data_IF_825445848591
#
_entry.id   IF_825445848591
#
_cell.length_a   1.000
_cell.length_b   1.000
_cell.length_c   1.000
_cell.angle_alpha   90.00
_cell.angle_beta   90.00
_cell.angle_gamma   90.00
#
_symmetry.space_group_name_H-M   'P 1'
#
loop_
_entity.id
_entity.type
_entity.pdbx_description
1 polymer ?
#
# COMPACT_ATOMS: atom_id res chain seq x y z
N UNK A 1 8.40 63.36 43.94
CA UNK A 1 7.03 62.12 42.67
C UNK A 1 8.10 62.33 41.66
N UNK A 2 8.25 63.58 40.61
CA UNK A 2 9.34 63.25 39.58
C UNK A 2 10.37 62.43 39.26
N UNK A 3 11.08 62.05 40.45
CA UNK A 3 12.37 61.80 39.87
C UNK A 3 12.03 59.82 40.52
N UNK A 4 11.17 59.39 40.96
CA UNK A 4 10.77 57.97 40.52
C UNK A 4 10.09 57.58 39.50
N UNK A 5 8.86 58.33 38.92
CA UNK A 5 8.17 58.37 37.95
C UNK A 5 9.58 57.42 36.81
N UNK A 6 10.95 58.55 36.63
CA UNK A 6 11.82 58.18 35.62
C UNK A 6 12.47 57.18 36.06
N UNK A 7 12.85 56.59 37.30
CA UNK A 7 13.63 55.33 37.42
C UNK A 7 12.57 54.20 37.24
N UNK A 8 11.23 54.01 37.48
CA UNK A 8 10.05 53.11 36.78
C UNK A 8 10.00 52.75 35.54
N UNK A 9 10.15 54.17 34.74
CA UNK A 9 9.96 54.05 33.00
C UNK A 9 11.24 53.86 32.59
N UNK A 10 12.44 54.23 33.37
CA UNK A 10 13.96 53.47 32.44
C UNK A 10 14.12 52.47 32.78
N UNK A 11 13.03 51.86 33.88
CA UNK A 11 13.32 50.14 34.46
C UNK A 11 12.32 49.10 33.50
N UNK A 12 10.86 50.13 32.98
CA UNK A 12 10.26 49.10 32.08
C UNK A 12 11.00 49.34 30.81
N UNK A 13 11.61 49.86 30.39
CA UNK A 13 11.99 50.50 28.86
C UNK A 13 13.30 48.96 28.74
N UNK A 14 13.83 48.74 30.07
CA UNK A 14 14.97 47.79 30.08
C UNK A 14 14.48 46.46 29.82
N UNK A 15 12.96 46.33 30.88
CA UNK A 15 12.59 44.91 30.61
C UNK A 15 11.92 45.02 28.87
N UNK A 16 11.32 45.85 28.54
CA UNK A 16 10.36 45.53 27.11
C UNK A 16 11.84 45.44 26.01
N UNK A 17 13.05 46.01 26.12
CA UNK A 17 14.48 45.90 25.04
C UNK A 17 14.66 44.30 25.42
N UNK A 18 14.60 43.43 26.36
CA UNK A 18 15.13 42.24 26.68
C UNK A 18 14.19 40.51 25.56
N UNK A 19 12.91 41.42 25.54
CA UNK A 19 12.41 40.21 24.62
C UNK A 19 12.36 40.39 23.13
N UNK A 20 13.45 40.89 22.46
CA UNK A 20 13.21 41.35 21.00
C UNK A 20 14.43 40.24 20.50
N UNK A 21 15.24 39.54 21.62
CA UNK A 21 16.62 39.19 21.04
C UNK A 21 15.87 37.31 20.63
N UNK A 22 14.59 36.83 20.21
CA UNK A 22 14.40 35.59 19.65
C UNK A 22 13.54 36.01 18.83
N UNK A 23 13.78 36.64 17.13
CA UNK A 23 14.00 36.20 15.94
C UNK A 23 14.06 34.64 15.75
N UNK A 24 13.35 34.24 16.01
CA UNK A 24 12.83 32.44 15.32
C UNK A 24 13.71 32.76 14.04
N UNK A 25 14.58 32.31 13.75
CA UNK A 25 14.81 32.48 12.48
C UNK A 25 13.57 31.55 11.75
N UNK A 26 12.93 31.76 11.35
CA UNK A 26 12.25 30.72 10.76
C UNK A 26 13.35 30.12 9.42
N UNK A 27 14.01 29.20 9.82
CA UNK A 27 14.59 28.90 8.69
C UNK A 27 13.98 28.78 7.51
N UNK A 28 14.07 29.40 6.25
CA UNK A 28 12.73 29.51 5.40
C UNK A 28 12.85 27.63 4.56
N UNK A 29 11.87 27.06 4.47
CA UNK A 29 11.60 26.01 4.14
C UNK A 29 12.32 25.58 3.19
N UNK A 30 12.78 26.86 2.43
CA UNK A 30 13.69 27.00 1.18
C UNK A 30 15.52 27.15 0.94
N UNK A 31 15.72 26.71 2.54
CA UNK A 31 17.10 26.83 2.16
C UNK A 31 17.53 25.58 2.47
N UNK A 32 18.54 24.60 2.05
CA UNK A 32 19.39 23.76 2.79
C UNK A 32 20.29 23.80 3.94
N UNK A 33 20.19 23.10 4.49
CA UNK A 33 20.74 23.10 6.11
C UNK A 33 22.30 22.34 5.86
N UNK A 34 22.58 21.66 4.95
CA UNK A 34 23.59 20.99 4.60
C UNK A 34 24.59 22.59 3.75
N UNK A 35 24.07 23.09 2.35
CA UNK A 35 24.98 23.88 1.70
C UNK A 35 24.49 25.22 1.79
N UNK A 36 23.44 25.72 2.74
CA UNK A 36 22.82 27.29 2.58
C UNK A 36 22.27 27.78 1.49
N UNK A 37 22.41 26.97 0.13
CA UNK A 37 21.53 26.96 -1.25
C UNK A 37 20.43 27.25 -1.41
N UNK A 38 19.51 28.19 -2.09
CA UNK A 38 18.20 28.02 -2.22
C UNK A 38 17.87 26.46 -2.54
N UNK A 39 16.79 25.96 -2.52
CA UNK A 39 15.73 24.95 -2.72
C UNK A 39 15.03 25.52 -3.37
N UNK A 40 14.06 24.76 -4.23
CA UNK A 40 13.18 25.40 -4.87
C UNK A 40 13.48 27.39 -5.80
N UNK A 41 14.65 27.42 -6.24
CA UNK A 41 14.87 28.57 -6.78
C UNK A 41 14.25 28.44 -8.23
N UNK A 42 13.56 30.02 -8.20
CA UNK A 42 13.01 29.97 -9.73
C UNK A 42 14.03 30.17 -10.96
N UNK A 43 14.91 30.24 -10.40
CA UNK A 43 16.36 30.11 -11.45
C UNK A 43 17.35 28.83 -12.30
N UNK A 44 16.42 27.89 -10.89
CA UNK A 44 17.18 26.49 -11.29
C UNK A 44 17.83 25.97 -10.03
N UNK A 45 18.39 24.73 -10.14
CA UNK A 45 19.21 24.33 -8.81
C UNK A 45 18.30 22.87 -8.74
N UNK A 46 18.46 23.05 -7.41
CA UNK A 46 17.70 21.64 -6.36
C UNK A 46 16.49 21.80 -6.33
N UNK A 47 15.89 21.33 -7.17
CA UNK A 47 14.20 21.14 -7.15
C UNK A 47 13.53 19.89 -6.08
N UNK A 48 12.85 20.58 -4.86
CA UNK A 48 12.57 18.80 -3.95
C UNK A 48 11.08 19.41 -3.91
N UNK A 49 9.84 18.67 -3.96
CA UNK A 49 8.88 18.73 -3.55
C UNK A 49 8.59 18.90 -1.50
N UNK A 50 8.49 20.10 -1.13
CA UNK A 50 8.30 20.39 -0.04
C UNK A 50 6.93 20.22 0.40
N UNK A 51 6.07 20.25 -0.17
CA UNK A 51 4.17 20.01 0.05
C UNK A 51 4.00 18.36 0.23
N UNK A 52 4.51 17.69 1.81
CA UNK A 52 3.87 16.21 2.14
C UNK A 52 2.54 16.87 2.42
N UNK A 53 2.39 15.44 1.61
CA UNK A 53 1.03 15.48 1.49
C UNK A 53 0.81 13.73 2.47
N UNK A 54 0.32 13.54 3.31
CA UNK A 54 0.03 12.14 4.24
C UNK A 54 -0.71 11.16 2.86
N UNK A 55 0.06 10.16 2.88
CA UNK A 55 -0.55 8.73 2.05
C UNK A 55 -1.56 8.61 2.50
N UNK A 56 -2.78 8.37 1.57
CA UNK A 56 -3.90 7.42 2.26
C UNK A 56 -3.79 5.94 2.03
N UNK A 57 -4.02 5.40 3.06
CA UNK A 57 -3.90 3.87 3.98
C UNK A 57 -4.71 3.16 2.53
N UNK A 58 -4.02 2.32 1.46
CA UNK A 58 -4.42 1.55 1.05
C UNK A 58 -5.94 0.54 1.39
N UNK A 59 -6.72 0.62 0.87
CA UNK A 59 -8.36 -0.12 1.07
C UNK A 59 -7.38 -1.30 1.67
N UNK A 60 -8.60 -1.82 2.97
CA UNK A 60 -8.41 -2.71 4.10
C UNK A 60 -7.49 -3.10 4.93
N UNK A 61 -6.26 -2.02 4.50
CA UNK A 61 -5.31 -2.00 5.66
C UNK A 61 -5.65 -1.33 6.87
N UNK A 62 -4.92 -1.98 8.11
CA UNK A 62 -4.58 -1.29 9.04
C UNK A 62 -2.99 -1.20 9.43
N UNK A 63 -2.55 0.30 9.93
CA UNK A 63 -1.82 0.40 10.56
C UNK A 63 -1.47 -0.17 11.62
N UNK A 64 -0.46 -1.13 11.96
CA UNK A 64 0.21 -1.78 13.32
C UNK A 64 1.77 -1.17 13.57
N UNK A 65 1.37 -0.52 14.55
CA UNK A 65 2.84 0.30 15.37
C UNK A 65 3.85 -0.63 15.20
N UNK A 66 5.06 -0.35 14.84
CA UNK A 66 6.33 -1.61 15.45
C UNK A 66 6.64 -1.24 16.66
N UNK A 67 7.35 -2.47 17.41
CA UNK A 67 7.72 -2.63 18.37
C UNK A 67 8.86 -4.21 18.64
N UNK A 68 8.76 -4.32 19.58
CA UNK A 68 10.06 -4.81 19.76
C UNK A 68 9.04 -6.45 20.92
N UNK A 69 9.22 -7.88 20.63
CA UNK A 69 8.21 -8.63 21.27
C UNK A 69 9.13 -10.21 21.44
N UNK A 70 8.69 -10.76 22.12
CA UNK A 70 9.08 -12.15 21.97
C UNK A 70 8.33 -12.92 21.13
N UNK A 71 9.16 -13.82 19.90
CA UNK A 71 8.73 -14.33 18.74
C UNK A 71 8.67 -15.82 19.47
N UNK A 72 7.81 -16.75 18.97
CA UNK A 72 8.07 -18.19 19.69
C UNK A 72 6.98 -19.08 20.39
N UNK A 73 7.21 -19.99 20.70
CA UNK A 73 5.99 -20.81 21.37
C UNK A 73 6.42 -21.09 23.20
N UNK A 74 6.52 -20.21 23.59
CA UNK A 74 6.50 -19.94 24.81
C UNK A 74 6.48 -19.80 26.06
N UNK A 75 5.57 -20.62 26.24
CA UNK A 75 4.76 -21.66 27.44
C UNK A 75 3.63 -22.77 27.22
N UNK A 76 3.64 -22.93 25.77
CA UNK A 76 2.53 -23.73 25.32
C UNK A 76 3.04 -24.81 24.80
N UNK A 77 3.92 -24.97 24.53
CA UNK A 77 4.79 -26.12 23.88
C UNK A 77 4.20 -27.39 24.54
N UNK A 78 2.99 -27.85 24.72
CA UNK A 78 2.97 -29.17 25.57
C UNK A 78 3.65 -30.65 24.80
N UNK A 79 3.99 -30.44 24.04
CA UNK A 79 4.87 -31.88 23.17
C UNK A 79 6.63 -31.78 23.77
N UNK A 80 6.92 -30.25 24.07
CA UNK A 80 8.38 -30.11 24.67
C UNK A 80 9.26 -30.16 23.06
N UNK A 81 8.65 -29.82 22.19
CA UNK A 81 9.34 -30.12 20.83
C UNK A 81 10.58 -29.09 20.49
N UNK A 82 10.76 -28.31 21.71
CA UNK A 82 11.52 -26.87 21.68
C UNK A 82 12.40 -26.48 20.16
N UNK A 83 11.45 -26.40 18.83
CA UNK A 83 11.56 -26.46 17.58
C UNK A 83 11.79 -24.56 17.75
N UNK A 84 10.94 -23.97 18.60
CA UNK A 84 10.54 -22.65 18.30
C UNK A 84 11.22 -21.85 19.67
N UNK A 85 12.02 -21.98 19.88
CA UNK A 85 12.83 -21.02 21.17
C UNK A 85 12.29 -19.58 21.24
N UNK A 86 12.12 -19.09 22.81
CA UNK A 86 11.83 -17.62 22.33
C UNK A 86 12.76 -16.88 21.93
N UNK A 87 12.64 -15.74 20.90
CA UNK A 87 13.27 -14.81 20.57
C UNK A 87 13.06 -13.53 20.99
N UNK A 88 13.51 -12.72 21.22
CA UNK A 88 13.40 -11.21 21.53
C UNK A 88 13.66 -10.65 19.67
N UNK A 89 12.59 -10.07 19.19
CA UNK A 89 12.44 -9.43 17.62
C UNK A 89 12.18 -8.02 17.64
N UNK A 90 12.58 -7.28 16.97
CA UNK A 90 12.23 -5.73 16.80
C UNK A 90 11.59 -5.91 15.61
N UNK A 91 9.89 -5.45 15.09
CA UNK A 91 9.32 -5.25 14.06
C UNK A 91 9.31 -3.49 13.51
N UNK A 92 9.65 -3.16 12.73
CA UNK A 92 8.97 -1.76 11.99
C UNK A 92 7.64 -1.94 12.16
N UNK A 93 6.92 -0.81 11.58
CA UNK A 93 5.82 -0.33 11.40
C UNK A 93 5.83 -0.80 10.00
N UNK A 94 3.98 -1.41 9.64
CA UNK A 94 4.10 -1.69 8.87
C UNK A 94 2.02 -1.44 8.40
N UNK A 95 1.90 -1.73 7.61
CA UNK A 95 -0.23 -1.95 7.58
C UNK A 95 -0.15 -3.47 6.92
N UNK A 96 -1.65 -3.95 7.38
CA UNK A 96 -1.27 -5.42 7.18
C UNK A 96 -3.01 -5.42 7.26
N UNK A 97 -3.76 -6.20 6.38
CA UNK A 97 -5.25 -6.39 6.07
C UNK A 97 -6.13 -6.67 7.88
N UNK A 98 -6.93 -6.16 7.72
CA UNK A 98 -7.81 -6.46 9.44
C UNK A 98 -8.10 -7.61 9.19
N UNK A 99 -8.56 -8.46 7.94
CA UNK A 99 -9.51 -9.98 7.92
C UNK A 99 -8.57 -10.51 7.06
N UNK A 100 -8.53 -12.03 6.94
CA UNK A 100 -7.98 -12.41 5.82
C UNK A 100 -8.97 -12.28 4.71
N UNK A 101 -8.07 -12.70 3.32
CA UNK A 101 -8.43 -12.60 2.03
C UNK A 101 -9.50 -13.41 1.88
N UNK A 102 -11.10 -12.49 1.35
CA UNK A 102 -12.44 -13.75 1.46
C UNK A 102 -12.30 -14.16 0.16
N UNK A 103 -13.44 -14.98 0.18
CA UNK A 103 -13.91 -15.79 -0.85
C UNK A 103 -14.53 -14.94 -2.28
N UNK A 104 -14.76 -13.57 -1.80
CA UNK A 104 -15.56 -12.33 -2.86
C UNK A 104 -13.93 -11.96 -3.33
N UNK A 105 -13.13 -11.41 -2.55
CA UNK A 105 -11.68 -10.30 -2.85
C UNK A 105 -10.95 -11.74 -3.77
N UNK A 106 -11.23 -12.99 -3.73
CA UNK A 106 -10.58 -13.80 -4.73
C UNK A 106 -11.18 -14.29 -5.59
N UNK A 107 -12.44 -14.37 -6.03
CA UNK A 107 -13.51 -14.70 -6.77
C UNK A 107 -13.45 -13.21 -7.55
N UNK A 108 -13.17 -12.19 -7.28
CA UNK A 108 -13.14 -10.68 -8.18
C UNK A 108 -11.26 -10.58 -8.77
N UNK A 109 -10.36 -11.16 -8.31
CA UNK A 109 -9.21 -11.30 -8.75
C UNK A 109 -9.73 -12.43 -10.02
N UNK A 110 -10.20 -13.58 -9.91
CA UNK A 110 -10.76 -14.77 -10.88
C UNK A 110 -11.58 -14.29 -12.04
N UNK A 111 -12.65 -12.81 -12.00
CA UNK A 111 -13.18 -12.32 -12.86
C UNK A 111 -12.20 -11.51 -14.13
N UNK A 112 -11.51 -10.46 -13.08
CA UNK A 112 -9.88 -10.32 -13.62
C UNK A 112 -9.82 -10.73 -14.99
N UNK A 113 -9.23 -12.10 -14.08
CA UNK A 113 -8.78 -12.49 -15.00
C UNK A 113 -9.02 -12.99 -16.31
N UNK A 114 -10.29 -13.30 -16.16
CA UNK A 114 -11.15 -14.23 -17.14
C UNK A 114 -11.66 -12.98 -18.57
N UNK A 115 -11.57 -12.22 -17.86
CA UNK A 115 -12.08 -10.71 -18.54
C UNK A 115 -10.81 -10.21 -19.35
N UNK A 116 -9.48 -10.15 -18.83
CA UNK A 116 -8.30 -10.03 -19.48
C UNK A 116 -7.51 -11.12 -20.04
N UNK A 117 -7.51 -11.55 -19.73
CA UNK A 117 -7.53 -13.31 -20.39
C UNK A 117 -8.63 -14.58 -20.82
N UNK A 118 -8.68 -14.75 -21.49
CA UNK A 118 -10.16 -15.38 -21.90
C UNK A 118 -9.76 -16.67 -21.46
N UNK A 119 -9.94 -17.82 -20.77
CA UNK A 119 -9.68 -18.77 -20.56
C UNK A 119 -10.14 -19.98 -22.27
N UNK A 120 -11.10 -19.08 -22.92
CA UNK A 120 -11.24 -19.91 -23.96
C UNK A 120 -9.84 -19.80 -25.08
N UNK A 121 -8.85 -19.06 -24.92
CA UNK A 121 -8.02 -18.85 -25.63
C UNK A 121 -6.58 -19.80 -25.39
N UNK A 122 -6.56 -20.93 -25.82
CA UNK A 122 -5.84 -21.95 -25.70
C UNK A 122 -4.04 -20.90 -24.96
N UNK A 123 -3.65 -19.66 -25.35
CA UNK A 123 -2.59 -19.04 -25.27
C UNK A 123 -2.44 -18.56 -23.62
N UNK A 124 -4.19 -18.18 -22.97
CA UNK A 124 -3.95 -17.90 -21.64
C UNK A 124 -4.97 -19.07 -20.67
N UNK A 125 -5.49 -20.14 -21.20
CA UNK A 125 -5.68 -21.25 -20.54
C UNK A 125 -5.24 -21.49 -18.94
N UNK A 126 -4.20 -21.32 -19.34
CA UNK A 126 -3.29 -21.84 -17.83
C UNK A 126 -2.76 -20.61 -17.25
N UNK A 127 -3.11 -19.42 -17.32
CA UNK A 127 -3.41 -18.40 -16.13
C UNK A 127 -4.43 -18.36 -15.51
N UNK A 128 -5.84 -18.19 -15.80
CA UNK A 128 -7.29 -18.84 -15.28
C UNK A 128 -7.10 -19.98 -14.11
N UNK A 129 -6.54 -21.20 -14.86
CA UNK A 129 -6.64 -22.87 -14.41
C UNK A 129 -5.42 -22.70 -13.27
N UNK A 130 -4.54 -21.55 -13.41
CA UNK A 130 -3.30 -21.74 -12.03
C UNK A 130 -3.82 -20.96 -11.07
N UNK A 131 -4.71 -20.38 -11.39
CA UNK A 131 -5.34 -19.41 -10.05
C UNK A 131 -6.37 -19.67 -9.58
N UNK A 132 -6.90 -20.98 -9.67
CA UNK A 132 -8.18 -21.39 -9.51
C UNK A 132 -7.64 -22.30 -8.12
N UNK A 133 -8.37 -21.64 -6.42
CA UNK A 133 -8.50 -22.38 -5.75
C UNK A 133 -8.74 -24.10 -5.36
N UNK A 134 -7.69 -24.81 -5.10
CA UNK A 134 -8.17 -26.33 -4.91
C UNK A 134 -9.50 -26.85 -3.99
N UNK A 135 -10.54 -26.66 -4.60
CA UNK A 135 -11.85 -26.96 -3.96
C UNK A 135 -11.72 -28.33 -3.02
N UNK A 136 -11.04 -29.60 -3.59
CA UNK A 136 -10.71 -30.49 -2.82
C UNK A 136 -10.18 -30.68 -1.58
N UNK A 137 -9.79 -29.66 -0.92
CA UNK A 137 -9.18 -29.56 0.35
C UNK A 137 -10.14 -29.86 1.75
N UNK A 138 -11.65 -29.58 0.99
CA UNK A 138 -12.63 -30.16 1.51
C UNK A 138 -13.33 -31.47 1.55
N UNK A 139 -12.47 -32.26 0.56
CA UNK A 139 -13.38 -33.60 1.20
C UNK A 139 -12.31 -34.46 1.76
N UNK A 140 -13.41 -35.10 2.92
CA UNK A 140 -12.96 -35.83 3.47
C UNK A 140 -12.94 -37.25 3.33
N UNK A 141 -12.06 -38.32 3.85
CA UNK A 141 -11.98 -39.60 3.54
C UNK A 141 -13.54 -40.53 4.46
N UNK A 142 -13.73 -39.64 5.53
CA UNK A 142 -14.29 -40.10 6.47
C UNK A 142 -15.44 -39.99 6.77
N UNK A 143 -15.60 -38.44 6.24
CA UNK A 143 -17.17 -38.00 5.89
C UNK A 143 -17.60 -36.95 4.95
N UNK A 144 -18.95 -36.93 4.58
CA UNK A 144 -19.51 -36.66 3.36
C UNK A 144 -19.53 -34.38 3.36
N UNK A 145 -18.61 -34.09 2.72
CA UNK A 145 -18.49 -32.90 2.58
C UNK A 145 -18.42 -32.32 1.14
N UNK A 146 -19.10 -33.30 0.24
CA UNK A 146 -19.15 -32.55 -0.88
C UNK A 146 -19.93 -31.27 -0.85
N UNK A 147 -20.74 -31.13 0.01
CA UNK A 147 -21.85 -29.44 -0.44
C UNK A 147 -20.82 -28.41 -0.06
N UNK A 148 -19.61 -28.18 0.77
CA UNK A 148 -18.36 -27.90 0.85
C UNK A 148 -17.30 -27.44 -0.40
N UNK A 149 -17.28 -28.52 -0.86
CA UNK A 149 -16.24 -28.63 -1.82
C UNK A 149 -16.90 -27.83 -3.39
N UNK A 150 -18.33 -28.12 -3.22
CA UNK A 150 -18.95 -27.47 -4.00
C UNK A 150 -19.01 -25.94 -3.92
N UNK A 151 -19.45 -25.59 -3.37
CA UNK A 151 -20.44 -24.33 -2.63
C UNK A 151 -19.49 -23.34 -1.68
N UNK A 152 -18.53 -23.55 -1.01
CA UNK A 152 -17.61 -23.02 -0.40
C UNK A 152 -17.16 -21.63 -0.87
N UNK A 153 -16.31 -21.95 -2.31
CA UNK A 153 -15.90 -20.66 -2.91
C UNK A 153 -16.82 -19.75 -3.28
N UNK A 154 -18.39 -20.44 -3.82
CA UNK A 154 -19.15 -19.56 -4.73
C UNK A 154 -20.38 -19.01 -4.52
N UNK A 155 -20.63 -19.64 -3.66
CA UNK A 155 -21.79 -19.33 -2.68
C UNK A 155 -22.08 -18.25 -2.18
N UNK A 156 -22.79 -17.47 -1.67
CA UNK A 156 -22.84 -15.86 -1.38
C UNK A 156 -22.74 -16.48 0.41
N UNK A 157 -23.01 -16.94 0.46
CA UNK A 157 -23.38 -17.54 2.08
C UNK A 157 -21.81 -17.72 2.62
N UNK A 158 -20.98 -17.56 1.84
CA UNK A 158 -19.63 -17.60 2.19
C UNK A 158 -18.68 -16.81 1.93
N UNK A 159 -19.02 -15.75 1.42
CA UNK A 159 -18.64 -14.82 0.24
C UNK A 159 -17.38 -14.06 0.80
N UNK A 160 -17.93 -13.41 2.82
CA UNK A 160 -17.01 -13.12 3.41
C UNK A 160 -16.47 -13.76 4.16
N UNK A 161 -15.93 -15.40 4.13
CA UNK A 161 -15.16 -16.15 4.87
C UNK A 161 -13.98 -16.51 3.83
N UNK A 162 -13.08 -16.43 4.66
CA UNK A 162 -11.45 -16.76 4.08
C UNK A 162 -11.56 -17.67 2.86
N UNK A 163 -11.05 -17.23 1.96
CA UNK A 163 -10.51 -18.24 0.57
C UNK A 163 -9.37 -19.43 1.30
N UNK A 164 -9.90 -20.68 0.80
CA UNK A 164 -8.81 -21.87 1.13
C UNK A 164 -9.05 -22.40 -0.08
N UNK A 165 -7.66 -23.37 0.07
CA UNK A 165 -7.33 -24.24 -1.09
C UNK A 165 -6.23 -23.29 -2.08
N UNK A 166 -5.52 -22.44 -1.76
CA UNK A 166 -4.80 -21.72 -2.40
C UNK A 166 -3.08 -21.87 -1.92
N UNK A 167 -2.72 -22.16 -2.98
CA UNK A 167 -1.32 -22.58 -2.60
C UNK A 167 -0.30 -20.55 -2.42
N UNK A 168 1.13 -20.80 -1.88
CA UNK A 168 1.61 -19.55 -1.76
C UNK A 168 1.86 -18.51 -3.13
N UNK A 169 2.10 -19.50 -4.09
CA UNK A 169 2.06 -18.88 -5.60
C UNK A 169 1.41 -18.11 -6.19
N UNK A 170 -0.45 -18.85 -5.37
CA UNK A 170 -1.15 -17.56 -5.90
C UNK A 170 -1.92 -16.85 -5.42
N UNK A 171 -1.85 -17.22 -3.58
CA UNK A 171 -1.22 -15.64 -3.01
C UNK A 171 -0.33 -14.78 -2.96
N UNK A 172 0.76 -15.01 -3.83
CA UNK A 172 1.81 -13.82 -4.36
C UNK A 172 0.91 -13.28 -5.47
N UNK A 173 0.70 -13.96 -6.09
CA UNK A 173 0.11 -13.61 -7.15
C UNK A 173 -1.41 -12.45 -7.51
N UNK A 174 -1.80 -13.08 -6.70
CA UNK A 174 -3.17 -12.16 -5.64
C UNK A 174 -2.74 -10.94 -5.18
N UNK A 175 -1.55 -10.95 -4.39
CA UNK A 175 -0.95 -9.87 -3.94
C UNK A 175 -0.25 -8.53 -4.54
N UNK A 176 0.55 -9.00 -5.89
CA UNK A 176 1.00 -8.89 -7.18
C UNK A 176 -0.75 -8.15 -7.99
N UNK A 177 -1.79 -8.68 -8.40
CA UNK A 177 -2.52 -7.99 -8.88
C UNK A 177 -3.23 -6.94 -7.95
N UNK A 178 -3.62 -7.38 -6.99
CA UNK A 178 -4.26 -6.05 -5.99
C UNK A 178 -3.15 -5.13 -5.80
N UNK A 179 -1.92 -4.87 -6.01
CA UNK A 179 -1.01 -3.82 -5.91
C UNK A 179 -1.28 -3.30 -7.08
N UNK A 180 -1.57 -3.96 -8.44
CA UNK A 180 -1.27 -3.31 -9.71
C UNK A 180 -3.03 -2.46 -10.07
N UNK A 181 -4.58 -3.27 -8.81
CA UNK A 181 -5.55 -2.74 -9.32
C UNK A 181 -5.55 -1.37 -8.19
N UNK A 182 -5.16 -1.60 -6.63
CA UNK A 182 -4.83 -0.21 -5.86
C UNK A 182 -3.92 0.82 -6.74
N UNK A 183 -3.17 0.60 -7.07
CA UNK A 183 -1.64 1.61 -7.77
C UNK A 183 -2.72 2.51 -9.17
N UNK A 184 -3.67 1.56 -10.17
CA UNK A 184 -4.14 2.06 -10.63
C UNK A 184 -5.64 3.35 -10.55
N UNK A 185 -6.11 2.25 -9.72
CA UNK A 185 -7.57 3.59 -9.05
C UNK A 185 -6.58 5.30 -8.37
N UNK A 186 -5.43 4.61 -7.65
CA UNK A 186 -4.97 5.96 -7.18
C UNK A 186 -4.42 7.33 -8.39
N UNK A 187 -3.78 6.34 -9.76
CA UNK A 187 -3.51 7.30 -10.82
C UNK A 187 -4.65 7.64 -11.45
N UNK A 188 -5.70 6.88 -11.81
CA UNK A 188 -7.07 7.16 -12.04
C UNK A 188 -7.62 8.73 -11.01
N UNK A 189 -7.75 8.86 -9.54
CA UNK A 189 -8.11 9.17 -8.89
C UNK A 189 -7.50 10.60 -8.67
N UNK A 190 -5.93 10.82 -9.24
CA UNK A 190 -4.62 11.79 -9.38
C UNK A 190 -4.84 12.39 -10.45
N UNK A 191 -5.54 11.73 -11.36
CA UNK A 191 -5.67 12.25 -13.04
C UNK A 191 -4.98 11.89 -13.77
N UNK A 192 -4.24 10.78 -13.76
CA UNK A 192 -2.72 10.29 -14.68
C UNK A 192 -3.51 9.36 -15.19
N UNK A 193 -4.43 9.09 -15.15
CA UNK A 193 -5.08 7.69 -16.34
C UNK A 193 -6.56 8.34 -16.19
N UNK A 194 -7.23 7.73 -17.25
CA UNK A 194 -8.50 7.96 -17.56
C UNK A 194 -9.31 7.07 -16.56
N UNK A 195 -10.76 7.12 -16.12
CA UNK A 195 -11.44 6.91 -15.47
C UNK A 195 -12.15 5.73 -16.31
N UNK A 196 -12.27 5.63 -17.77
CA UNK A 196 -12.52 5.13 -18.30
C UNK A 196 -11.49 3.88 -18.71
N UNK A 197 -10.12 3.94 -18.55
CA UNK A 197 -9.42 3.03 -18.74
C UNK A 197 -9.32 1.49 -18.46
N UNK A 198 -9.79 1.16 -17.18
CA UNK A 198 -10.24 -0.29 -16.33
C UNK A 198 -11.08 -0.93 -17.20
N UNK A 199 -12.32 -0.26 -17.35
CA UNK A 199 -13.29 -0.49 -17.73
C UNK A 199 -13.16 -0.86 -19.72
N UNK A 200 -12.66 -0.13 -20.41
CA UNK A 200 -12.09 -0.29 -21.79
C UNK A 200 -11.28 -1.89 -21.74
N UNK A 201 -10.14 -2.30 -20.85
CA UNK A 201 -9.90 -2.93 -20.67
C UNK A 201 -10.34 -4.41 -20.50
N UNK A 202 -11.25 -4.36 -18.97
CA UNK A 202 -12.45 -5.57 -19.01
C UNK A 202 -13.00 -5.50 -20.22
N UNK A 203 -13.65 -4.94 -21.26
CA UNK A 203 -14.56 -4.62 -22.06
C UNK A 203 -13.65 -5.25 -23.18
N UNK A 204 -12.75 -5.53 -23.48
CA UNK A 204 -11.95 -6.05 -24.84
C UNK A 204 -12.09 -4.93 -25.16
N UNK A 205 -11.80 -3.93 -25.12
CA UNK A 205 -11.68 -2.49 -25.86
C UNK A 205 -10.37 -1.90 -26.39
N UNK A 206 -9.26 -2.63 -24.71
CA UNK A 206 -8.45 -2.24 -24.91
C UNK A 206 -7.39 -3.46 -24.43
N UNK A 207 -6.67 -3.85 -25.66
CA UNK A 207 -5.69 -4.88 -24.66
C UNK A 207 -4.49 -4.89 -23.78
N UNK A 208 -4.43 -6.08 -22.83
CA UNK A 208 -3.30 -5.75 -22.30
C UNK A 208 -3.57 -5.39 -20.46
N UNK A 209 -3.33 -4.93 -19.25
CA UNK A 209 -3.45 -4.89 -17.89
C UNK A 209 -2.41 -3.77 -17.84
N UNK A 210 -3.23 -2.99 -16.79
CA UNK A 210 -2.41 -2.24 -15.98
C UNK A 210 -1.39 -3.28 -15.52
N UNK A 211 0.08 -2.50 -14.90
CA UNK A 211 1.00 -3.18 -14.14
C UNK A 211 1.70 -2.38 -13.60
N UNK A 212 1.72 -1.90 -12.03
CA UNK A 212 2.82 -1.07 -11.22
C UNK A 212 4.14 -1.26 -12.13
N UNK A 213 4.62 -1.80 -11.68
CA UNK A 213 5.98 -2.26 -12.32
C UNK A 213 6.35 -2.05 -13.85
N UNK A 214 5.76 -2.39 -14.73
CA UNK A 214 5.78 -1.62 -16.19
C UNK A 214 5.33 -0.27 -16.35
N UNK A 215 4.67 0.36 -15.05
CA UNK A 215 4.43 1.88 -15.51
C UNK A 215 5.20 2.45 -14.89
N UNK A 216 6.23 2.14 -13.66
CA UNK A 216 7.17 3.14 -12.94
C UNK A 216 8.64 2.58 -13.85
N UNK A 217 8.53 1.91 -14.94
CA UNK A 217 9.86 1.21 -15.42
C UNK A 217 9.80 2.02 -16.62
N UNK A 218 8.57 1.73 -17.81
CA UNK A 218 8.48 2.04 -18.94
C UNK A 218 6.65 2.35 -19.18
N UNK A 219 6.55 3.47 -18.49
CA UNK A 219 5.00 3.87 -18.59
C UNK A 219 4.27 4.01 -20.40
N UNK A 220 4.86 3.86 -21.11
CA UNK A 220 4.49 3.89 -22.34
C UNK A 220 3.93 2.41 -23.09
N UNK A 221 4.48 1.27 -22.49
CA UNK A 221 4.06 -0.06 -22.74
C UNK A 221 3.22 -0.65 -22.13
N UNK A 222 2.27 0.15 -20.94
CA UNK A 222 1.43 -0.36 -20.42
C UNK A 222 0.00 -0.06 -20.94
N UNK A 223 -0.71 -1.22 -20.72
CA UNK A 223 -2.22 -1.31 -22.15
C UNK A 223 -1.70 -1.49 -23.33
N UNK A 224 -0.56 -2.21 -23.35
CA UNK A 224 -0.16 -2.56 -24.91
C UNK A 224 0.19 -1.52 -25.46
N UNK A 225 0.77 -0.34 -24.74
CA UNK A 225 1.41 0.61 -26.07
C UNK A 225 0.04 1.84 -25.99
N UNK A 226 -1.41 1.65 -25.61
CA UNK A 226 -2.53 2.06 -25.61
C UNK A 226 -2.27 3.42 -24.38
N UNK A 227 -1.45 3.59 -23.93
CA UNK A 227 -1.28 4.28 -22.55
C UNK A 227 -1.54 5.74 -22.90
N UNK A 228 -1.20 6.38 -24.14
CA UNK A 228 -1.44 7.79 -24.51
C UNK A 228 -2.91 8.30 -24.68
N UNK A 229 -3.74 7.20 -24.97
CA UNK A 229 -5.15 6.89 -25.24
C UNK A 229 -6.22 7.09 -23.89
N UNK A 230 -5.42 6.54 -23.15
CA UNK A 230 -6.01 6.51 -21.67
C UNK A 230 -5.44 7.24 -20.84
N UNK A 231 -5.11 8.35 -20.93
CA UNK A 231 -4.43 9.44 -20.19
C UNK A 231 -5.57 10.14 -19.52
N UNK A 232 -5.64 10.10 -18.45
CA UNK A 232 -6.88 11.59 -17.88
C UNK A 232 -6.37 12.87 -17.99
N UNK A 233 -6.31 13.70 -17.02
CA UNK A 233 -6.96 15.25 -17.21
C UNK A 233 -5.06 15.76 -17.22
N UNK A 234 -4.25 15.05 -16.51
CA UNK A 234 -2.48 15.57 -15.74
C UNK A 234 -1.83 15.62 -17.21
N UNK A 235 -2.85 16.47 -18.34
CA UNK A 235 -1.45 16.64 -19.62
C UNK A 235 -0.73 18.17 -19.32
N UNK A 236 0.49 18.09 -19.26
CA UNK A 236 0.95 19.91 -19.43
C UNK A 236 1.46 19.60 -20.96
N UNK A 237 1.05 20.85 -21.51
CA UNK A 237 1.77 21.29 -22.85
C UNK A 237 1.16 19.81 -24.14
N UNK A 238 -0.11 18.97 -24.28
CA UNK A 238 0.23 18.07 -24.95
C UNK A 238 1.23 16.70 -24.44
N UNK A 239 1.66 17.15 -23.44
CA UNK A 239 3.18 15.64 -22.99
C UNK A 239 2.47 15.57 -22.08
N UNK A 240 2.76 13.81 -22.09
CA UNK A 240 1.92 12.94 -21.07
C UNK A 240 2.97 12.70 -19.89
N UNK A 241 1.90 13.30 -18.92
CA UNK A 241 2.93 13.24 -17.59
C UNK A 241 2.70 11.95 -16.83
N UNK A 242 3.70 11.26 -16.46
CA UNK A 242 3.34 9.96 -15.75
C UNK A 242 4.06 10.47 -14.52
N UNK A 243 3.19 9.89 -13.34
CA UNK A 243 3.38 9.76 -12.12
C UNK A 243 5.20 8.81 -11.92
N UNK A 244 5.83 9.36 -11.08
CA UNK A 244 6.73 8.97 -10.32
C UNK A 244 6.84 8.22 -9.16
N UNK A 245 7.41 7.32 -8.45
CA UNK A 245 7.89 6.66 -7.22
C UNK A 245 7.94 8.18 -6.56
N UNK A 246 8.63 9.29 -6.49
CA UNK A 246 8.87 10.49 -5.93
C UNK A 246 7.54 11.45 -5.49
N UNK A 247 6.55 11.40 -6.58
CA UNK A 247 5.21 11.64 -6.50
C UNK A 247 4.20 11.26 -5.09
N UNK A 248 4.85 10.26 -4.33
CA UNK A 248 3.68 10.08 -3.27
C UNK A 248 2.49 9.01 -4.23
N UNK A 249 2.28 8.98 -4.74
CA UNK A 249 1.00 8.60 -5.49
C UNK A 249 0.70 7.09 -5.13
N UNK A 250 1.69 6.89 -6.34
CA UNK A 250 2.07 4.63 -5.93
C UNK A 250 2.38 4.33 -4.67
N UNK A 251 1.30 3.62 -4.22
CA UNK A 251 1.47 3.15 -3.21
C UNK A 251 2.69 1.55 -3.49
N UNK A 252 3.63 1.28 -1.91
CA UNK A 252 4.22 0.52 -2.14
C UNK A 252 3.30 -1.26 -2.50
N UNK A 253 4.56 -2.49 -2.56
CA UNK A 253 3.36 -3.75 -2.94
C UNK A 253 2.48 -4.03 -1.56
N UNK A 254 1.58 -4.56 -2.05
CA UNK A 254 1.36 -5.98 -1.75
C UNK A 254 1.50 -6.95 -1.14
N UNK A 255 2.08 -7.29 -0.32
CA UNK A 255 2.82 -9.23 -0.11
C UNK A 255 2.21 -9.99 1.22
N UNK A 256 3.09 -11.23 0.76
CA UNK A 256 3.03 -11.91 1.79
C UNK A 256 3.16 -11.41 3.28
N UNK A 257 2.99 -11.04 4.58
CA UNK A 257 3.72 -10.75 5.92
C UNK A 257 4.74 -12.22 6.03
N UNK A 258 5.56 -11.26 6.71
CA UNK A 258 6.57 -12.50 7.12
C UNK A 258 6.22 -13.18 8.84
N UNK A 259 6.68 -13.87 8.61
CA UNK A 259 6.74 -14.83 9.81
C UNK A 259 6.24 -14.06 11.25
N UNK A 260 7.17 -13.09 11.21
CA UNK A 260 7.52 -12.02 12.67
C UNK A 260 6.29 -10.94 12.67
N UNK A 261 6.35 -10.30 11.35
CA UNK A 261 5.04 -9.54 11.26
C UNK A 261 3.88 -10.16 11.51
N UNK A 262 3.19 -11.35 11.26
CA UNK A 262 2.49 -12.24 11.20
C UNK A 262 2.25 -12.66 13.17
N UNK A 263 3.17 -13.16 13.25
CA UNK A 263 3.00 -13.31 14.58
C UNK A 263 2.57 -12.25 15.87
N UNK A 264 3.69 -10.72 15.63
CA UNK A 264 3.66 -9.97 15.73
C UNK A 264 1.92 -9.36 15.93
N UNK A 265 1.80 -8.89 14.98
CA UNK A 265 0.15 -8.41 14.40
C UNK A 265 -1.14 -9.36 15.52
N UNK A 266 -0.73 -11.02 15.24
CA UNK A 266 -2.06 -12.02 16.18
C UNK A 266 -1.61 -11.89 17.85
N UNK A 267 -0.24 -11.36 18.59
CA UNK A 267 -0.20 -11.48 19.48
C UNK A 267 -0.49 -9.35 20.01
N UNK A 268 -0.78 -8.87 19.88
CA UNK A 268 -1.50 -7.84 19.67
C UNK A 268 -0.90 -6.98 20.36
N UNK A 269 0.40 -6.62 20.76
CA UNK A 269 1.70 -5.99 21.55
C UNK A 269 0.95 -6.82 22.82
N UNK A 270 0.10 -8.03 23.19
CA UNK A 270 0.51 -8.77 24.69
C UNK A 270 1.77 -9.40 24.71
N UNK A 271 2.16 -9.55 24.32
CA UNK A 271 3.60 -10.21 24.31
C UNK A 271 4.81 -9.39 24.65
N UNK A 272 4.64 -7.68 24.52
CA UNK A 272 5.63 -7.06 25.03
C UNK A 272 5.42 -6.85 26.58
N UNK A 273 5.10 -7.52 26.95
CA UNK A 273 5.22 -7.34 29.27
C UNK A 273 5.98 -8.03 28.88
#
# INVERSE_FOLDING_TARGET
>A
MKKQFIKVVLSCAIVAGGFSSCKNSSSSKNVSRATGWNINAKEGGFQYNSDFKEQETAPGLVFVEGGTFTKGQVQDDVMHEWNNTPTSQHVQSFYMDETEVTNVMYLEYLDYLKSVYPPEDPKYVHIYTGALPDTLVWRNRLGFNETMTNNYLRHPAYAEYPVVGVNWIQATQFAEWRTDRVNEVMLEREGYLSEEAKYKVINGEAEGGFSTEAYLNRPESVYNGQIDSLQGKMKKDSVSVFAKRSSGVILPEYRLPTETEWEYAAQAQIGSR
#
